data_IF_745611581688
#
_entry.id   IF_745611581688
#
_cell.length_a   1.000
_cell.length_b   1.000
_cell.length_c   1.000
_cell.angle_alpha   90.00
_cell.angle_beta   90.00
_cell.angle_gamma   90.00
#
_symmetry.space_group_name_H-M   'P 1'
#
loop_
_entity.id
_entity.type
_entity.pdbx_description
1 polymer ?
#
# COMPACT_ATOMS: atom_id res chain seq x y z
N UNK A 1 -36.79 -67.44 29.16
CA UNK A 1 -35.80 -66.38 28.10
C UNK A 1 -35.04 -65.44 28.61
N UNK A 2 -35.87 -64.17 29.43
CA UNK A 2 -35.73 -63.30 29.38
C UNK A 2 -34.46 -63.31 30.41
N UNK A 3 -34.14 -64.38 31.49
CA UNK A 3 -33.38 -64.23 32.56
C UNK A 3 -31.62 -64.84 31.58
N UNK A 4 -31.85 -65.43 30.88
CA UNK A 4 -30.48 -66.18 29.88
C UNK A 4 -29.88 -65.06 28.85
N UNK A 5 -30.68 -63.97 28.44
CA UNK A 5 -30.81 -62.38 28.08
C UNK A 5 -30.24 -61.64 28.82
N UNK A 6 -30.84 -61.53 29.98
CA UNK A 6 -30.12 -60.82 30.89
C UNK A 6 -28.54 -61.09 31.23
N UNK A 7 -28.26 -62.35 31.18
CA UNK A 7 -27.07 -62.52 31.86
C UNK A 7 -26.03 -62.40 30.38
N UNK A 8 -26.54 -62.56 29.16
CA UNK A 8 -25.79 -62.38 27.68
C UNK A 8 -25.42 -60.84 28.09
N UNK A 9 -26.27 -60.34 28.10
CA UNK A 9 -26.39 -58.21 28.38
C UNK A 9 -25.31 -58.04 29.43
N UNK A 10 -25.53 -58.83 30.62
CA UNK A 10 -24.40 -59.06 31.69
C UNK A 10 -22.84 -58.67 31.57
N UNK A 11 -22.74 -59.71 30.48
CA UNK A 11 -21.61 -60.20 29.99
C UNK A 11 -20.64 -59.32 28.75
N UNK A 12 -21.36 -58.75 27.90
CA UNK A 12 -21.27 -57.44 27.04
C UNK A 12 -20.92 -56.49 27.31
N UNK A 13 -21.92 -55.88 28.54
CA UNK A 13 -22.02 -55.06 29.30
C UNK A 13 -20.74 -54.63 30.18
N UNK A 14 -19.86 -55.69 30.55
CA UNK A 14 -18.60 -55.79 31.50
C UNK A 14 -17.63 -55.64 30.32
N UNK A 15 -17.38 -56.47 29.32
CA UNK A 15 -16.47 -56.39 28.80
C UNK A 15 -16.54 -55.21 27.29
N UNK A 16 -17.77 -54.43 27.27
CA UNK A 16 -17.48 -53.24 27.22
C UNK A 16 -17.06 -52.33 28.27
N UNK A 17 -17.30 -52.29 29.48
CA UNK A 17 -17.04 -51.46 30.58
C UNK A 17 -15.32 -51.24 30.78
N UNK A 18 -14.76 -52.64 30.14
CA UNK A 18 -13.15 -53.33 30.52
C UNK A 18 -12.37 -52.14 29.16
N UNK A 19 -12.84 -52.32 28.21
CA UNK A 19 -12.80 -52.37 26.83
C UNK A 19 -13.08 -50.07 26.92
N UNK A 20 -13.57 -49.70 27.73
CA UNK A 20 -14.02 -48.34 27.54
C UNK A 20 -12.85 -47.97 29.12
N UNK A 21 -12.89 -48.54 29.60
CA UNK A 21 -11.77 -48.24 30.86
C UNK A 21 -9.83 -48.44 30.21
N UNK A 22 -10.07 -49.67 28.98
CA UNK A 22 -8.53 -49.60 28.37
C UNK A 22 -8.26 -48.32 27.62
N UNK A 23 -9.84 -48.26 26.84
CA UNK A 23 -9.75 -47.01 25.71
C UNK A 23 -9.28 -45.48 26.28
N UNK A 24 -9.86 -45.48 27.94
CA UNK A 24 -9.58 -44.09 28.49
C UNK A 24 -8.34 -44.17 29.61
N UNK A 25 -7.71 -45.37 29.72
CA UNK A 25 -6.28 -45.19 30.27
C UNK A 25 -5.63 -45.14 29.07
N UNK A 26 -5.94 -45.45 27.64
CA UNK A 26 -5.04 -44.70 26.44
C UNK A 26 -4.77 -43.70 26.38
N UNK A 27 -6.42 -42.90 26.08
CA UNK A 27 -6.52 -41.42 26.35
C UNK A 27 -5.40 -40.87 27.30
N UNK A 28 -5.69 -40.73 28.31
CA UNK A 28 -4.59 -40.57 29.33
C UNK A 28 -3.56 -41.24 29.34
N UNK A 29 -2.71 -41.55 29.17
CA UNK A 29 -1.44 -41.96 28.56
C UNK A 29 -1.21 -41.35 27.43
N UNK A 30 -1.84 -40.95 26.39
CA UNK A 30 -1.81 -39.49 25.45
C UNK A 30 -1.88 -38.56 25.96
N UNK A 31 -2.58 -38.19 26.94
CA UNK A 31 -3.01 -37.03 27.33
C UNK A 31 -1.92 -36.48 28.01
N UNK A 32 -1.08 -37.39 28.42
CA UNK A 32 0.58 -37.29 29.28
C UNK A 32 1.06 -36.44 28.17
N UNK A 33 1.50 -35.56 27.24
CA UNK A 33 2.67 -35.55 26.71
C UNK A 33 3.79 -35.10 27.87
N UNK A 34 4.98 -35.87 27.46
CA UNK A 34 6.20 -36.30 28.15
C UNK A 34 6.37 -34.51 28.00
N UNK A 35 6.35 -33.50 29.08
CA UNK A 35 6.28 -32.56 29.45
C UNK A 35 8.19 -31.73 29.55
N UNK A 36 8.25 -32.40 28.30
CA UNK A 36 9.91 -32.02 28.19
C UNK A 36 10.21 -30.94 27.79
N UNK A 37 10.31 -29.92 28.81
CA UNK A 37 10.45 -28.24 27.87
C UNK A 37 11.55 -28.56 26.75
N UNK A 38 10.71 -27.65 26.16
CA UNK A 38 11.34 -27.15 24.76
C UNK A 38 12.75 -26.95 24.54
N UNK A 39 13.56 -28.19 23.86
CA UNK A 39 14.87 -27.74 23.65
C UNK A 39 15.66 -25.98 23.08
N UNK A 40 15.89 -25.55 23.35
CA UNK A 40 16.52 -24.56 22.59
C UNK A 40 17.35 -24.08 21.68
N UNK A 41 16.91 -25.77 20.84
CA UNK A 41 16.99 -25.52 19.18
C UNK A 41 15.94 -25.56 19.07
N UNK A 42 14.19 -25.69 19.63
CA UNK A 42 12.84 -26.15 18.89
C UNK A 42 12.58 -24.65 19.30
N UNK A 43 13.39 -23.89 19.89
CA UNK A 43 12.47 -22.85 20.43
C UNK A 43 13.11 -21.50 19.10
N UNK A 44 14.56 -21.80 19.11
CA UNK A 44 15.35 -21.31 18.28
C UNK A 44 14.65 -21.41 16.44
N UNK A 45 14.43 -22.90 16.29
CA UNK A 45 13.45 -22.84 14.80
C UNK A 45 12.46 -22.46 15.02
N UNK A 46 11.49 -22.37 15.92
CA UNK A 46 10.23 -21.91 16.16
C UNK A 46 10.57 -20.29 15.79
N UNK A 47 11.31 -19.83 16.29
CA UNK A 47 11.65 -18.36 15.97
C UNK A 47 12.18 -18.04 14.56
N UNK A 48 13.01 -18.80 13.88
CA UNK A 48 13.36 -18.43 12.93
C UNK A 48 11.95 -18.82 11.64
N UNK A 49 11.40 -20.21 12.19
CA UNK A 49 9.85 -20.60 11.44
C UNK A 49 8.85 -19.67 10.96
N UNK A 50 8.69 -19.51 12.17
CA UNK A 50 7.38 -18.16 11.91
C UNK A 50 7.31 -17.43 12.94
N UNK A 51 8.00 -17.05 13.90
CA UNK A 51 8.27 -15.64 14.56
C UNK A 51 8.84 -14.50 14.10
N UNK A 52 10.00 -14.41 13.39
CA UNK A 52 11.21 -13.63 12.65
C UNK A 52 10.25 -13.47 11.31
N UNK A 53 9.71 -14.38 10.30
CA UNK A 53 9.11 -13.91 9.05
C UNK A 53 7.85 -13.28 9.26
N UNK A 54 6.99 -13.43 10.60
CA UNK A 54 5.65 -12.82 10.75
C UNK A 54 6.12 -11.65 11.46
N UNK A 55 7.01 -11.36 11.96
CA UNK A 55 7.52 -10.20 12.81
C UNK A 55 8.09 -8.81 11.71
N UNK A 56 8.57 -9.71 10.64
CA UNK A 56 9.11 -9.10 9.48
C UNK A 56 8.19 -8.79 8.55
N UNK A 57 7.11 -9.52 8.27
CA UNK A 57 5.93 -9.09 7.25
C UNK A 57 5.36 -7.56 8.12
N UNK A 58 5.25 -7.97 9.51
CA UNK A 58 4.24 -7.27 10.29
C UNK A 58 4.99 -5.73 10.24
N UNK A 59 6.84 -5.89 9.99
CA UNK A 59 7.34 -4.04 9.85
C UNK A 59 7.03 -3.84 8.49
N UNK A 60 7.10 -4.49 7.85
CA UNK A 60 7.17 -4.51 6.50
C UNK A 60 6.00 -3.59 5.86
N UNK A 61 4.77 -3.97 6.26
CA UNK A 61 3.17 -3.51 6.41
C UNK A 61 3.27 -2.49 6.74
N UNK A 62 4.04 -2.28 8.31
CA UNK A 62 4.13 -1.08 8.69
C UNK A 62 5.14 -0.09 7.94
N UNK A 63 6.30 -0.17 7.33
CA UNK A 63 7.21 0.67 6.38
C UNK A 63 5.88 1.27 5.48
N UNK A 64 5.05 0.22 4.74
CA UNK A 64 4.50 0.01 3.56
C UNK A 64 3.27 1.24 3.31
N UNK A 65 2.69 0.80 5.03
CA UNK A 65 1.83 2.22 5.29
C UNK A 65 1.96 3.41 5.71
N UNK A 66 3.68 3.65 6.57
CA UNK A 66 4.10 4.88 6.64
C UNK A 66 4.32 5.79 4.83
N UNK A 67 5.43 5.15 4.11
CA UNK A 67 5.33 5.50 2.63
C UNK A 67 4.09 5.52 1.98
N UNK A 68 3.03 4.62 2.35
CA UNK A 68 1.44 5.66 1.13
C UNK A 68 1.22 6.75 2.43
N UNK A 69 1.48 7.21 3.74
CA UNK A 69 1.16 8.10 4.45
C UNK A 69 2.20 9.36 3.80
N UNK A 70 3.47 8.64 3.78
CA UNK A 70 4.32 10.09 2.87
C UNK A 70 3.85 10.39 1.70
N UNK A 71 3.25 9.05 0.98
CA UNK A 71 2.58 9.38 -0.81
C UNK A 71 1.47 10.54 -0.86
N UNK A 72 0.99 10.65 0.55
CA UNK A 72 -0.79 11.29 0.33
C UNK A 72 -0.26 12.29 1.01
N UNK A 73 0.76 12.39 2.03
CA UNK A 73 1.33 13.97 2.40
C UNK A 73 2.24 14.41 1.68
N UNK A 74 2.88 13.75 0.22
CA UNK A 74 3.57 14.41 -0.43
C UNK A 74 2.47 14.89 -1.80
N UNK A 75 1.14 14.01 -2.28
CA UNK A 75 0.36 14.52 -2.60
C UNK A 75 -0.90 15.89 -2.08
N UNK A 76 -0.52 16.08 -0.73
CA UNK A 76 -1.66 17.35 0.14
C UNK A 76 -0.41 18.19 0.27
N UNK A 77 0.81 18.14 0.18
CA UNK A 77 1.70 19.30 -0.04
C UNK A 77 2.00 19.80 1.01
N UNK A 78 3.48 19.74 1.74
CA UNK A 78 4.05 21.11 2.49
C UNK A 78 4.13 21.67 1.92
N UNK A 79 3.77 22.71 2.22
CA UNK A 79 4.14 24.48 1.70
C UNK A 79 5.52 24.94 2.33
N UNK A 80 5.95 24.06 0.84
CA UNK A 80 7.71 25.22 1.22
C UNK A 80 8.37 26.33 1.52
N UNK A 81 8.67 27.47 2.23
CA UNK A 81 9.52 27.91 1.93
C UNK A 81 9.81 28.22 0.48
N UNK A 82 9.27 29.09 0.16
CA UNK A 82 9.16 29.17 -1.46
C UNK A 82 10.70 29.76 -2.42
N UNK A 83 11.86 29.91 -1.64
CA UNK A 83 12.34 30.32 -2.43
C UNK A 83 13.81 29.30 -2.89
N UNK A 84 13.92 27.83 -2.11
CA UNK A 84 14.48 26.69 -2.74
C UNK A 84 13.96 25.95 -3.53
N UNK A 85 12.53 25.93 -3.84
CA UNK A 85 12.27 25.43 -4.89
C UNK A 85 12.19 25.45 -6.27
N UNK A 86 11.43 26.66 -6.35
CA UNK A 86 11.61 27.36 -7.65
C UNK A 86 13.37 27.26 -8.10
N UNK A 87 14.35 27.39 -7.88
CA UNK A 87 15.31 26.97 -8.65
C UNK A 87 15.55 25.89 -8.68
N UNK A 88 15.14 24.22 -7.81
CA UNK A 88 15.50 23.55 -8.30
C UNK A 88 13.82 22.76 -9.15
N UNK A 89 12.94 23.41 -9.45
CA UNK A 89 11.80 22.46 -10.43
C UNK A 89 11.76 23.43 -11.32
N UNK A 90 12.82 24.82 -11.90
CA UNK A 90 12.97 25.20 -13.32
C UNK A 90 14.38 23.69 -13.96
N UNK A 91 15.12 22.95 -13.00
CA UNK A 91 15.50 22.22 -14.00
C UNK A 91 14.79 20.72 -14.02
N UNK A 92 13.92 20.48 -13.70
CA UNK A 92 13.29 18.80 -14.11
C UNK A 92 12.22 18.64 -13.75
N UNK A 93 11.48 19.39 -15.21
CA UNK A 93 10.37 19.69 -15.28
C UNK A 93 10.60 18.76 -16.85
N UNK A 94 10.67 17.30 -16.48
CA UNK A 94 10.42 15.91 -17.95
C UNK A 94 10.08 14.99 -17.73
N UNK A 95 10.78 13.77 -16.13
CA UNK A 95 10.07 12.40 -16.36
C UNK A 95 9.44 11.93 -15.74
N UNK A 96 8.05 12.19 -15.46
CA UNK A 96 7.62 11.78 -14.01
C UNK A 96 7.17 10.63 -15.02
N UNK A 97 6.37 10.52 -15.93
CA UNK A 97 5.74 9.18 -16.58
C UNK A 97 6.72 8.10 -16.69
N UNK A 98 8.05 7.85 -16.91
CA UNK A 98 9.30 7.02 -17.78
C UNK A 98 9.15 6.47 -16.15
N UNK A 99 9.90 6.87 -14.98
CA UNK A 99 9.86 6.42 -13.67
C UNK A 99 8.91 5.84 -12.88
N UNK A 100 7.86 6.03 -13.38
CA UNK A 100 6.47 5.40 -13.00
C UNK A 100 6.20 3.81 -14.07
N UNK A 101 6.88 4.09 -15.13
CA UNK A 101 6.86 2.86 -15.96
C UNK A 101 7.57 2.12 -15.31
N UNK A 102 8.83 2.24 -14.87
CA UNK A 102 10.39 1.90 -14.48
C UNK A 102 9.76 1.04 -13.40
N UNK A 103 8.58 1.47 -12.38
CA UNK A 103 8.49 1.19 -11.28
C UNK A 103 7.59 0.23 -10.93
N UNK A 104 6.60 -0.06 -12.18
CA UNK A 104 5.58 -1.05 -12.83
C UNK A 104 6.17 -1.95 -13.00
N UNK A 105 7.39 -2.43 -13.87
CA UNK A 105 8.11 -3.02 -14.38
C UNK A 105 9.07 -4.10 -13.29
N UNK A 106 9.50 -3.28 -12.83
CA UNK A 106 10.11 -3.90 -11.62
C UNK A 106 9.01 -4.43 -10.32
N UNK A 107 7.80 -4.24 -10.23
CA UNK A 107 6.79 -4.16 -9.70
C UNK A 107 6.09 -5.85 -10.09
N UNK A 108 5.86 -6.06 -11.40
CA UNK A 108 5.71 -6.99 -12.54
C UNK A 108 6.71 -7.91 -12.25
N UNK A 109 8.10 -7.93 -12.61
CA UNK A 109 9.25 -8.64 -12.18
C UNK A 109 8.98 -9.55 -11.21
N UNK A 110 8.80 -8.73 -9.85
CA UNK A 110 8.67 -8.92 -8.51
C UNK A 110 7.86 -10.12 -8.48
N UNK A 111 6.48 -9.67 -8.45
CA UNK A 111 5.19 -10.69 -8.65
C UNK A 111 5.58 -11.68 -9.85
N UNK A 112 5.67 -11.78 -10.98
CA UNK A 112 6.55 -12.81 -11.86
C UNK A 112 6.79 -13.81 -10.95
N UNK A 113 8.06 -13.14 -10.46
CA UNK A 113 8.61 -14.48 -9.14
C UNK A 113 8.68 -14.97 -8.38
N UNK A 114 7.33 -14.30 -7.93
CA UNK A 114 6.73 -14.95 -7.17
C UNK A 114 5.72 -16.63 -7.35
N UNK A 115 6.27 -17.68 -7.51
CA UNK A 115 4.94 -18.45 -7.86
C UNK A 115 4.70 -19.61 -6.54
N UNK A 116 3.96 -18.84 -6.27
CA UNK A 116 2.88 -19.40 -5.54
C UNK A 116 1.42 -20.35 -6.08
N UNK A 117 0.98 -21.01 -4.94
CA UNK A 117 0.20 -22.26 -5.35
C UNK A 117 -1.05 -21.63 -5.87
N UNK A 118 -1.73 -21.64 -7.09
CA UNK A 118 -3.11 -21.31 -7.60
C UNK A 118 -4.19 -21.17 -7.08
N UNK A 119 -4.52 -22.73 -6.22
CA UNK A 119 -5.46 -22.44 -5.39
C UNK A 119 -5.32 -22.02 -3.94
N UNK A 120 -4.36 -21.55 -3.42
CA UNK A 120 -4.19 -20.81 -2.23
C UNK A 120 -4.71 -19.73 -1.77
N UNK A 121 -5.42 -19.14 -1.07
CA UNK A 121 -6.08 -18.01 -0.76
C UNK A 121 -4.98 -16.58 -0.99
N UNK A 122 -3.82 -16.79 -1.05
CA UNK A 122 -2.77 -15.74 -1.69
C UNK A 122 -2.57 -15.76 -2.95
N UNK A 123 -2.63 -16.77 -3.76
CA UNK A 123 -2.41 -17.02 -4.96
C UNK A 123 -3.81 -16.10 -5.61
N UNK A 124 -4.85 -16.42 -5.10
CA UNK A 124 -6.30 -15.56 -5.47
C UNK A 124 -5.81 -14.18 -5.27
N UNK A 125 -5.63 -13.80 -4.26
CA UNK A 125 -5.19 -12.18 -4.31
C UNK A 125 -3.90 -11.85 -5.42
N UNK A 126 -3.24 -12.43 -5.20
CA UNK A 126 -2.04 -12.31 -6.47
C UNK A 126 -2.68 -12.15 -7.60
N UNK A 127 -3.42 -13.20 -8.29
CA UNK A 127 -4.04 -12.91 -9.38
C UNK A 127 -5.51 -11.82 -9.55
N UNK A 128 -5.62 -11.07 -8.91
CA UNK A 128 -6.28 -10.38 -8.62
C UNK A 128 -6.11 -8.88 -8.75
N UNK A 129 -4.35 -9.10 -7.82
CA UNK A 129 -3.53 -7.71 -7.83
C UNK A 129 -2.94 -7.60 -9.28
N UNK A 130 -2.56 -8.35 -9.93
CA UNK A 130 -2.34 -8.62 -11.28
C UNK A 130 -3.46 -8.15 -12.40
N UNK A 131 -4.60 -9.06 -12.55
CA UNK A 131 -5.22 -8.51 -13.13
C UNK A 131 -5.96 -6.80 -12.64
N UNK A 132 -5.63 -6.34 -11.99
CA UNK A 132 -6.04 -4.84 -11.10
C UNK A 132 -4.47 -3.83 -11.73
N UNK A 133 -3.16 -4.44 -11.95
CA UNK A 133 -2.38 -3.69 -12.77
C UNK A 133 -2.57 -3.13 -14.05
N UNK A 134 -2.92 -4.16 -14.60
CA UNK A 134 -3.22 -4.70 -15.91
C UNK A 134 -4.39 -3.53 -16.79
N UNK A 135 -5.20 -3.60 -15.43
CA UNK A 135 -7.04 -2.49 -15.79
C UNK A 135 -6.11 -0.74 -15.58
N UNK A 136 -4.94 -0.34 -14.72
CA UNK A 136 -4.19 0.37 -14.82
C UNK A 136 -3.55 0.99 -15.80
N UNK A 137 -2.84 -0.04 -16.53
CA UNK A 137 -2.11 0.31 -17.33
C UNK A 137 -2.56 0.74 -19.24
N UNK A 138 -3.66 -0.48 -18.83
CA UNK A 138 -5.05 -0.06 -19.94
C UNK A 138 -5.60 0.76 -20.17
N UNK A 139 -5.79 1.88 -19.06
CA UNK A 139 -6.05 3.30 -18.49
C UNK A 139 -5.42 4.51 -18.72
N UNK A 140 -3.87 3.86 -18.55
CA UNK A 140 -2.65 5.18 -18.40
C UNK A 140 -2.10 4.86 -20.25
N UNK A 141 -2.25 4.08 -20.55
CA UNK A 141 -2.52 4.17 -22.28
C UNK A 141 -3.36 4.79 -22.70
N UNK A 142 -4.51 4.40 -22.45
CA UNK A 142 -6.10 5.41 -23.34
C UNK A 142 -5.70 7.08 -22.95
N UNK A 143 -5.13 7.55 -21.43
CA UNK A 143 -5.25 8.68 -21.42
C UNK A 143 -4.17 9.31 -21.34
N UNK A 144 -3.01 8.38 -21.96
CA UNK A 144 -2.00 8.63 -22.78
C UNK A 144 -2.13 9.03 -23.96
N UNK A 145 -2.99 7.95 -24.96
CA UNK A 145 -3.55 9.07 -26.73
C UNK A 145 -4.33 9.71 -26.28
N UNK A 146 -5.49 9.58 -25.30
CA UNK A 146 -6.15 11.24 -25.53
C UNK A 146 -5.31 12.80 -25.21
N UNK A 147 -4.28 12.57 -24.56
CA UNK A 147 -3.43 13.75 -24.58
C UNK A 147 -2.55 14.39 -25.87
N UNK A 148 -2.44 12.55 -26.53
CA UNK A 148 -1.54 12.73 -27.78
C UNK A 148 -2.76 13.23 -29.04
N UNK A 149 -3.81 13.16 -28.67
CA UNK A 149 -5.46 13.69 -29.59
C UNK A 149 -5.54 15.19 -29.46
N UNK A 150 -5.06 15.57 -28.58
CA UNK A 150 -5.42 17.21 -27.87
C UNK A 150 -4.37 17.94 -28.52
N UNK A 151 -3.02 17.35 -28.31
CA UNK A 151 -2.03 18.07 -28.79
C UNK A 151 -2.12 18.23 -30.44
N UNK A 152 -2.20 17.32 -31.41
CA UNK A 152 -2.71 17.58 -32.64
C UNK A 152 -3.62 18.47 -32.77
N UNK A 153 -4.65 19.25 -32.46
CA UNK A 153 -5.95 19.90 -32.94
C UNK A 153 -4.95 21.22 -32.57
N UNK A 154 -4.24 21.04 -31.50
CA UNK A 154 -3.81 22.80 -31.29
C UNK A 154 -2.36 23.70 -31.91
N UNK A 155 -2.51 22.47 -33.37
CA UNK A 155 -1.94 23.35 -34.30
C UNK A 155 -2.55 23.65 -35.48
N UNK A 156 -4.13 23.95 -34.93
CA UNK A 156 -5.11 25.08 -35.60
C UNK A 156 -5.03 25.53 -35.09
N UNK A 157 -4.12 26.75 -34.41
CA UNK A 157 -5.18 27.38 -33.50
C UNK A 157 -5.25 28.87 -34.53
N UNK A 158 -6.82 29.19 -34.49
CA UNK A 158 -7.32 30.29 -34.63
C UNK A 158 -6.25 31.43 -33.59
N UNK A 159 -5.76 32.46 -34.56
CA UNK A 159 -5.37 33.82 -33.96
C UNK A 159 -6.21 34.64 -33.87
N UNK A 160 -6.42 34.65 -32.45
CA UNK A 160 -7.05 35.43 -31.55
C UNK A 160 -6.39 36.95 -31.10
N UNK A 161 -6.41 38.24 -32.14
CA UNK A 161 -5.52 39.14 -32.28
C UNK A 161 -5.98 39.99 -30.91
N UNK A 162 -5.54 40.05 -29.81
CA UNK A 162 -5.58 40.77 -28.67
C UNK A 162 -5.11 42.02 -29.13
N UNK A 163 -5.95 43.38 -29.21
CA UNK A 163 -5.66 44.89 -29.39
C UNK A 163 -5.07 44.93 -27.60
N UNK A 164 -3.70 45.11 -27.56
CA UNK A 164 -3.37 45.98 -26.67
C UNK A 164 -3.78 47.34 -25.82
N UNK A 165 -4.80 47.67 -25.65
CA UNK A 165 -5.30 48.71 -25.02
C UNK A 165 -4.93 49.43 -23.55
N UNK A 166 -4.27 49.76 -23.38
CA UNK A 166 -3.64 50.00 -22.37
C UNK A 166 -2.52 49.69 -21.20
N UNK A 167 -1.20 49.72 -21.42
CA UNK A 167 -0.36 49.46 -20.51
C UNK A 167 -0.65 50.04 -19.20
N UNK A 168 -1.15 50.26 -18.68
CA UNK A 168 -0.73 50.91 -17.11
C UNK A 168 0.70 51.60 -16.86
N UNK A 169 0.86 52.46 -17.01
CA UNK A 169 2.44 53.05 -16.31
C UNK A 169 2.70 52.86 -14.43
N UNK A 170 2.60 51.85 -14.21
CA UNK A 170 2.88 51.66 -13.04
C UNK A 170 4.41 52.89 -12.42
N UNK A 171 5.01 53.03 -12.80
CA UNK A 171 6.06 54.12 -12.56
C UNK A 171 5.19 55.32 -12.27
N UNK A 172 4.50 55.98 -13.29
CA UNK A 172 3.50 56.96 -12.78
C UNK A 172 2.93 57.23 -11.65
N UNK A 173 2.09 55.93 -11.32
CA UNK A 173 1.21 55.40 -10.14
C UNK A 173 2.21 55.75 -8.79
N UNK A 174 3.36 55.23 -8.88
CA UNK A 174 4.45 55.20 -7.83
C UNK A 174 4.58 55.99 -7.35
N UNK A 175 5.45 56.72 -8.53
CA UNK A 175 5.46 58.38 -8.28
C UNK A 175 4.68 59.62 -7.19
N UNK A 176 3.31 59.50 -8.00
CA UNK A 176 1.92 59.97 -7.34
C UNK A 176 1.85 59.47 -5.83
N UNK A 177 1.70 58.38 -5.36
CA UNK A 177 1.75 57.75 -3.88
C UNK A 177 2.89 58.21 -3.75
N UNK A 178 4.18 58.05 -3.94
CA UNK A 178 5.09 58.79 -3.40
C UNK A 178 4.99 60.13 -2.76
N UNK A 179 4.69 61.45 -3.70
CA UNK A 179 4.47 62.47 -3.48
C UNK A 179 3.38 63.02 -2.28
N UNK A 180 2.47 62.01 -2.27
CA UNK A 180 0.84 62.11 -1.24
C UNK A 180 1.67 61.44 -0.14
N UNK A 181 2.71 60.60 0.37
CA UNK A 181 3.11 60.41 1.33
C UNK A 181 4.12 61.69 1.62
N UNK A 182 4.75 61.94 1.00
CA UNK A 182 5.87 63.31 1.57
C UNK A 182 4.93 64.51 1.90
N UNK A 183 3.84 64.87 1.14
CA UNK A 183 2.95 66.17 1.54
C UNK A 183 2.03 65.52 3.29
N UNK A 184 2.11 64.46 3.50
CA UNK A 184 1.41 63.68 4.96
C UNK A 184 2.84 63.54 5.89
N UNK A 185 3.60 63.74 5.75
CA UNK A 185 4.72 63.97 6.69
C UNK A 185 5.19 65.59 6.79
N UNK A 186 4.87 66.56 5.99
CA UNK A 186 5.16 67.94 6.15
C UNK A 186 4.05 68.38 6.65
N UNK A 187 2.84 68.00 6.73
CA UNK A 187 1.96 68.72 7.40
C UNK A 187 1.93 68.24 9.24
N UNK A 188 2.88 67.23 9.66
CA UNK A 188 3.35 66.96 11.20
C UNK A 188 4.32 67.76 11.73
N UNK A 189 4.83 68.64 11.25
CA UNK A 189 5.25 69.85 11.86
C UNK A 189 4.93 70.95 12.33
#
# INVERSE_FOLDING_TARGET
>A
MSSRDDEELAVLLADLEETLTELQSAIEDDVRPRRRPPTPGEILRFTEEYTLPTVIALLEATVQSLELLRAVLRLAGPRPTEDRLRERLTSRSAPETAALRDALTDLRDALTGADLPKDSAAGSILSDARELTDEIDDRLDEASADRGRAERTDTSGVAIEVEEEDAVDVDAELTSLKESMEEEDESAE
#
